data_IF_959682554797
#
_entry.id   IF_959682554797
#
_cell.length_a   1.000
_cell.length_b   1.000
_cell.length_c   1.000
_cell.angle_alpha   90.00
_cell.angle_beta   90.00
_cell.angle_gamma   90.00
#
_symmetry.space_group_name_H-M   'P 1'
#
loop_
_entity.id
_entity.type
_entity.pdbx_description
1 polymer ?
#
# COMPACT_ATOMS: atom_id res chain seq x y z
N UNK A 1 -1.91 23.57 -28.34
CA UNK A 1 -1.41 24.46 -27.23
C UNK A 1 -0.92 22.98 -25.99
N UNK A 2 -0.22 21.86 -25.81
CA UNK A 2 -0.21 20.99 -24.80
C UNK A 2 -0.14 21.48 -23.95
N UNK A 3 -0.91 20.61 -22.69
CA UNK A 3 -1.47 21.39 -21.86
C UNK A 3 -0.45 21.49 -20.79
N UNK A 4 -0.10 22.79 -20.39
CA UNK A 4 1.02 22.69 -19.23
C UNK A 4 1.27 21.29 -17.78
N UNK A 5 1.75 20.34 -18.01
CA UNK A 5 2.02 19.57 -17.14
C UNK A 5 2.34 20.11 -15.75
N UNK A 6 1.66 20.01 -14.94
CA UNK A 6 1.73 20.63 -13.26
C UNK A 6 2.53 19.91 -12.69
N UNK A 7 4.12 20.53 -12.14
CA UNK A 7 5.26 19.61 -11.44
C UNK A 7 4.17 19.42 -10.07
N UNK A 8 4.14 18.24 -9.62
CA UNK A 8 3.89 17.82 -7.83
C UNK A 8 4.98 17.60 -6.98
N UNK A 9 6.31 17.05 -7.76
CA UNK A 9 7.87 17.16 -7.25
C UNK A 9 7.87 18.55 -6.22
N UNK A 10 7.30 19.06 -5.28
CA UNK A 10 8.19 20.08 -4.53
C UNK A 10 9.42 19.45 -4.22
N UNK A 11 9.90 20.46 -4.80
CA UNK A 11 11.52 20.92 -4.70
C UNK A 11 11.85 21.63 -2.81
N UNK A 12 12.56 21.17 -1.97
CA UNK A 12 12.91 21.90 -0.77
C UNK A 12 13.62 22.97 -1.01
N UNK A 13 13.74 23.72 -0.06
CA UNK A 13 14.43 25.45 0.14
C UNK A 13 15.84 24.81 0.22
N UNK A 14 17.15 25.75 -0.83
CA UNK A 14 17.98 25.50 -0.71
C UNK A 14 18.79 26.14 0.11
N UNK A 15 19.46 24.97 1.19
CA UNK A 15 20.33 25.39 2.69
C UNK A 15 21.83 26.18 2.02
N UNK A 16 22.38 27.21 2.23
CA UNK A 16 23.75 27.37 2.02
C UNK A 16 24.71 26.77 2.68
N UNK A 17 25.47 26.42 1.36
CA UNK A 17 26.61 25.25 1.13
C UNK A 17 26.39 23.92 1.05
N UNK A 18 24.50 23.59 0.80
CA UNK A 18 24.51 22.01 0.85
C UNK A 18 23.43 22.13 -0.78
N UNK A 19 24.41 22.31 -1.42
CA UNK A 19 23.61 22.42 -2.91
C UNK A 19 23.56 20.75 -3.61
N UNK A 20 24.60 20.21 -3.23
CA UNK A 20 25.15 18.71 -4.17
C UNK A 20 25.52 18.09 -2.82
N UNK A 21 24.97 16.55 -2.88
CA UNK A 21 25.79 16.01 -2.17
C UNK A 21 25.93 14.74 -2.40
N UNK A 22 26.90 13.97 -2.13
CA UNK A 22 27.53 12.78 -3.26
C UNK A 22 27.46 10.97 -1.97
N UNK A 23 26.96 10.75 -3.00
CA UNK A 23 26.61 9.40 -2.75
C UNK A 23 27.42 8.04 -3.23
N UNK A 24 27.55 7.54 -2.50
CA UNK A 24 28.21 5.84 -3.00
C UNK A 24 27.28 5.34 -3.02
N UNK A 25 27.71 4.51 -3.99
CA UNK A 25 26.55 3.15 -4.17
C UNK A 25 27.65 1.98 -4.91
N UNK A 26 26.93 1.07 -3.93
CA UNK A 26 26.82 -0.81 -4.11
C UNK A 26 25.76 -1.37 -4.15
N UNK A 27 26.14 -2.16 -6.12
CA UNK A 27 25.16 -3.00 -6.79
C UNK A 27 25.80 -4.53 -6.45
N UNK A 28 25.08 -5.72 -6.28
CA UNK A 28 24.91 -6.90 -6.34
C UNK A 28 26.16 -6.84 -7.55
N UNK A 29 26.94 -8.10 -7.84
CA UNK A 29 27.92 -8.11 -8.64
C UNK A 29 26.98 -9.22 -9.80
N UNK A 30 26.10 -9.50 -9.21
CA UNK A 30 25.08 -10.47 -10.22
C UNK A 30 23.61 -10.20 -10.19
N UNK A 31 23.72 -9.52 -11.08
CA UNK A 31 22.05 -9.12 -11.38
C UNK A 31 21.43 -10.10 -11.94
N UNK A 32 21.77 -11.69 -12.30
CA UNK A 32 21.23 -12.47 -12.97
C UNK A 32 20.80 -13.14 -11.57
N UNK A 33 21.71 -13.16 -10.64
CA UNK A 33 21.08 -13.96 -9.43
C UNK A 33 20.02 -13.26 -8.82
N UNK A 34 19.64 -12.01 -8.94
CA UNK A 34 18.45 -11.68 -8.27
C UNK A 34 17.50 -11.72 -9.47
N UNK A 35 17.41 -11.74 -10.47
CA UNK A 35 16.51 -12.10 -11.78
C UNK A 35 15.96 -13.93 -11.30
N UNK A 36 16.92 -14.46 -10.76
CA UNK A 36 16.65 -15.88 -10.33
C UNK A 36 16.02 -15.99 -9.56
N UNK A 37 16.05 -15.23 -8.45
CA UNK A 37 15.21 -15.12 -7.01
C UNK A 37 14.05 -15.03 -7.44
N UNK A 38 13.42 -13.71 -7.92
CA UNK A 38 12.59 -13.51 -8.40
C UNK A 38 11.38 -14.46 -9.04
N UNK A 39 12.09 -14.97 -10.24
CA UNK A 39 11.79 -16.07 -10.78
C UNK A 39 11.70 -17.38 -10.07
N UNK A 40 12.66 -17.52 -9.06
CA UNK A 40 12.32 -18.77 -8.45
C UNK A 40 10.95 -18.54 -7.39
N UNK A 41 10.54 -17.54 -6.96
CA UNK A 41 9.48 -17.05 -5.95
C UNK A 41 8.18 -16.79 -6.57
N UNK A 42 8.20 -16.39 -7.77
CA UNK A 42 7.27 -16.46 -8.88
C UNK A 42 6.57 -17.96 -9.22
N UNK A 43 7.85 -18.44 -9.38
CA UNK A 43 7.72 -20.34 -9.96
C UNK A 43 6.93 -20.85 -8.84
N UNK A 44 7.14 -20.34 -7.72
CA UNK A 44 6.32 -21.41 -6.69
C UNK A 44 5.35 -20.78 -6.04
N UNK A 45 5.08 -19.39 -5.84
CA UNK A 45 3.23 -19.07 -6.16
C UNK A 45 3.10 -19.87 -7.41
N UNK A 46 3.44 -19.55 -8.40
CA UNK A 46 2.30 -20.41 -9.95
C UNK A 46 2.41 -21.83 -9.51
N UNK A 47 3.07 -22.40 -8.86
CA UNK A 47 2.93 -23.85 -8.63
C UNK A 47 1.82 -24.25 -7.77
N UNK A 48 1.86 -23.45 -6.64
CA UNK A 48 1.54 -23.12 -5.45
C UNK A 48 -0.04 -23.15 -5.93
N UNK A 49 -0.43 -21.78 -6.47
CA UNK A 49 -1.48 -21.35 -7.49
C UNK A 49 -2.46 -22.55 -7.90
N UNK A 50 -1.85 -22.77 -8.82
CA UNK A 50 -2.49 -23.88 -9.54
C UNK A 50 -2.99 -25.06 -9.02
N UNK A 51 -1.91 -25.63 -8.25
CA UNK A 51 -2.48 -26.52 -7.10
C UNK A 51 -4.16 -26.37 -6.31
N UNK A 52 -3.55 -25.62 -5.98
CA UNK A 52 -4.97 -24.79 -5.36
C UNK A 52 -6.09 -24.79 -6.22
N UNK A 53 -5.99 -24.08 -7.47
CA UNK A 53 -6.64 -24.03 -8.38
C UNK A 53 -7.38 -24.97 -8.97
N UNK A 54 -6.94 -26.42 -9.08
CA UNK A 54 -7.04 -27.58 -9.43
C UNK A 54 -7.70 -28.52 -8.62
N UNK A 55 -7.16 -28.15 -7.30
CA UNK A 55 -8.09 -28.74 -6.13
C UNK A 55 -9.60 -28.22 -6.07
N UNK A 56 -9.83 -26.97 -6.11
CA UNK A 56 -10.99 -26.58 -6.03
C UNK A 56 -11.69 -26.46 -7.49
N UNK A 57 -11.41 -26.53 -8.43
CA UNK A 57 -12.05 -27.51 -9.68
C UNK A 57 -12.46 -28.56 -9.96
N UNK A 58 -11.49 -29.38 -9.63
CA UNK A 58 -11.92 -30.78 -9.05
C UNK A 58 -13.30 -31.09 -8.46
N UNK A 59 -12.82 -30.30 -6.94
CA UNK A 59 -14.22 -30.04 -5.76
C UNK A 59 -15.62 -29.63 -6.63
N UNK A 60 -15.53 -28.66 -7.17
CA UNK A 60 -16.70 -28.42 -7.73
C UNK A 60 -17.62 -29.03 -9.15
N UNK A 61 -16.09 -30.11 -9.92
CA UNK A 61 -16.99 -30.73 -10.25
C UNK A 61 -17.61 -31.96 -9.96
N UNK A 62 -17.05 -32.42 -8.69
CA UNK A 62 -17.68 -33.50 -8.11
C UNK A 62 -19.01 -32.98 -7.13
N UNK A 63 -19.19 -32.25 -6.65
CA UNK A 63 -20.04 -31.16 -6.32
C UNK A 63 -20.72 -29.89 -6.76
N UNK A 64 -21.48 -30.11 -7.93
CA UNK A 64 -21.96 -29.11 -8.38
C UNK A 64 -23.69 -28.72 -8.22
N UNK A 65 -24.10 -29.02 -7.24
CA UNK A 65 -25.07 -28.76 -6.43
C UNK A 65 -25.15 -27.70 -5.02
N UNK A 66 -23.60 -27.88 -4.91
CA UNK A 66 -23.17 -27.16 -3.33
C UNK A 66 -22.73 -25.73 -3.96
N UNK A 67 -22.98 -24.23 -3.82
CA UNK A 67 -22.61 -23.44 -3.75
C UNK A 67 -20.85 -23.07 -2.91
N UNK A 68 -20.23 -22.77 -3.91
CA UNK A 68 -18.97 -22.67 -3.23
C UNK A 68 -18.62 -21.23 -2.26
N UNK A 69 -17.91 -21.66 -1.13
CA UNK A 69 -17.52 -20.57 -0.43
C UNK A 69 -17.02 -19.50 -1.21
N UNK A 70 -16.86 -18.68 -0.52
CA UNK A 70 -16.10 -17.43 -0.83
C UNK A 70 -14.80 -17.24 -1.64
N UNK A 71 -13.88 -18.23 -0.44
CA UNK A 71 -12.49 -18.82 -0.64
C UNK A 71 -12.32 -19.39 -1.33
N UNK A 72 -13.26 -20.09 -1.71
CA UNK A 72 -12.82 -21.43 -3.08
C UNK A 72 -13.21 -20.59 -4.35
N UNK A 73 -14.27 -19.64 -4.57
CA UNK A 73 -14.49 -18.76 -5.29
C UNK A 73 -13.35 -18.02 -6.07
N UNK A 74 -13.08 -17.14 -4.95
CA UNK A 74 -11.64 -16.69 -4.88
C UNK A 74 -10.55 -16.79 -5.12
N UNK A 75 -10.31 -18.66 -4.86
CA UNK A 75 -9.48 -19.39 -5.84
C UNK A 75 -9.56 -19.59 -6.95
N UNK A 76 -10.36 -19.62 -7.46
CA UNK A 76 -10.89 -19.86 -8.76
C UNK A 76 -10.99 -18.95 -9.92
N UNK A 77 -10.96 -17.70 -9.25
CA UNK A 77 -10.56 -16.27 -9.84
C UNK A 77 -9.59 -15.91 -10.24
N UNK A 78 -9.26 -15.78 -12.13
CA UNK A 78 -7.85 -15.71 -12.57
C UNK A 78 -7.95 -14.33 -12.98
N UNK A 79 -8.59 -13.84 -12.50
CA UNK A 79 -8.69 -12.00 -12.90
C UNK A 79 -6.88 -11.58 -12.19
N UNK A 80 -6.27 -10.69 -12.94
CA UNK A 80 -5.03 -10.58 -12.59
C UNK A 80 -5.33 -9.46 -11.16
N UNK A 81 -6.44 -8.66 -10.38
CA UNK A 81 -6.07 -8.40 -9.49
C UNK A 81 -6.10 -9.61 -8.19
N UNK A 82 -7.03 -9.96 -8.78
CA UNK A 82 -7.24 -11.59 -8.24
C UNK A 82 -5.81 -11.99 -7.63
N UNK A 83 -5.30 -12.60 -8.65
CA UNK A 83 -3.87 -13.50 -8.33
C UNK A 83 -2.48 -12.19 -7.94
N UNK A 84 -2.53 -10.98 -8.16
CA UNK A 84 -1.56 -10.13 -7.68
C UNK A 84 -2.00 -10.12 -6.14
N UNK A 85 -3.33 -10.13 -5.87
CA UNK A 85 -3.85 -10.25 -4.19
C UNK A 85 -3.16 -11.34 -3.31
N UNK A 86 -3.24 -12.37 -4.15
CA UNK A 86 -3.11 -13.85 -3.86
C UNK A 86 -1.26 -13.91 -3.68
N UNK A 87 -0.66 -13.45 -4.60
CA UNK A 87 0.51 -13.11 -5.14
C UNK A 87 1.59 -12.53 -3.49
N UNK A 88 1.02 -11.04 -3.55
CA UNK A 88 1.42 -10.38 -2.15
C UNK A 88 1.09 -11.28 -1.01
N UNK A 89 -0.02 -11.81 -0.77
CA UNK A 89 -0.69 -12.56 0.71
C UNK A 89 0.74 -13.50 0.76
N UNK A 90 1.09 -14.18 -0.34
CA UNK A 90 2.22 -15.57 -0.25
C UNK A 90 3.39 -15.26 0.01
N UNK A 91 3.54 -14.11 -1.05
CA UNK A 91 5.54 -13.78 -0.73
C UNK A 91 5.16 -13.45 1.40
N UNK A 92 4.38 -12.09 1.75
CA UNK A 92 4.31 -12.12 3.03
C UNK A 92 4.24 -13.06 4.36
N UNK A 93 3.69 -14.36 3.68
CA UNK A 93 3.91 -15.55 4.45
C UNK A 93 5.07 -16.49 4.03
N UNK A 94 5.35 -16.39 2.96
CA UNK A 94 6.72 -17.35 2.21
C UNK A 94 7.87 -16.62 2.16
N UNK A 95 8.07 -15.83 1.88
CA UNK A 95 9.44 -14.52 1.54
C UNK A 95 10.30 -15.14 2.21
N UNK A 96 10.70 -15.57 3.32
CA UNK A 96 11.80 -15.63 4.47
C UNK A 96 12.14 -17.00 3.73
N UNK A 97 11.16 -18.08 3.79
CA UNK A 97 11.41 -19.72 3.72
C UNK A 97 12.21 -19.79 2.48
N UNK A 98 11.07 -19.07 1.33
CA UNK A 98 11.56 -18.82 -0.60
C UNK A 98 13.49 -18.64 -0.29
N UNK A 99 13.99 -17.78 0.25
CA UNK A 99 14.75 -16.78 0.24
C UNK A 99 15.83 -17.47 0.60
N UNK A 100 15.16 -18.36 2.29
CA UNK A 100 16.38 -19.60 2.71
C UNK A 100 16.60 -20.83 1.74
N UNK A 101 15.45 -21.49 1.00
CA UNK A 101 15.66 -22.29 0.14
C UNK A 101 16.73 -21.63 -1.25
N UNK A 102 16.16 -20.99 -1.56
CA UNK A 102 17.04 -19.93 -2.74
C UNK A 102 18.41 -20.25 -2.43
N UNK A 103 18.66 -19.40 -1.47
CA UNK A 103 19.99 -19.10 -0.93
C UNK A 103 20.86 -20.48 -0.84
N UNK A 104 19.95 -21.89 -0.50
CA UNK A 104 20.74 -22.81 0.02
C UNK A 104 21.15 -23.97 -1.48
N UNK A 105 19.90 -23.42 -2.41
CA UNK A 105 19.91 -24.61 -3.34
C UNK A 105 20.77 -23.21 -4.60
N UNK A 106 20.03 -22.30 -4.70
CA UNK A 106 20.94 -21.39 -6.08
C UNK A 106 21.90 -20.66 -5.98
N UNK A 107 22.08 -20.62 -4.37
CA UNK A 107 23.41 -19.10 -4.21
C UNK A 107 24.56 -19.42 -3.07
N UNK A 108 25.13 -20.82 -3.96
CA UNK A 108 26.19 -21.57 -3.33
C UNK A 108 27.48 -20.89 -2.64
N UNK A 109 27.47 -19.52 -3.48
CA UNK A 109 29.19 -18.57 -3.59
C UNK A 109 28.20 -17.94 -1.95
N UNK A 110 26.99 -17.43 -1.53
CA UNK A 110 26.76 -16.67 -0.67
C UNK A 110 26.42 -15.04 -1.23
N UNK A 111 26.32 -15.14 -2.62
CA UNK A 111 26.38 -13.70 -2.94
C UNK A 111 25.45 -12.73 -2.38
N UNK A 112 25.62 -12.02 -2.18
CA UNK A 112 24.99 -10.71 -1.69
C UNK A 112 23.77 -10.27 -2.37
N UNK A 113 23.07 -10.48 -2.07
CA UNK A 113 21.16 -9.95 -3.03
C UNK A 113 20.73 -8.53 -2.76
N UNK A 114 21.64 -7.86 -1.93
CA UNK A 114 21.47 -6.48 -1.20
C UNK A 114 21.77 -5.66 -1.87
N UNK A 115 21.27 -4.39 -2.36
CA UNK A 115 21.73 -3.14 -2.66
C UNK A 115 22.09 -2.06 -1.71
N UNK A 116 23.18 -1.33 -1.62
CA UNK A 116 23.42 -0.46 -0.39
C UNK A 116 23.82 0.95 -0.62
N UNK A 117 23.60 2.01 -0.33
CA UNK A 117 24.12 3.36 -0.50
C UNK A 117 24.66 3.85 0.66
N UNK A 118 25.72 4.89 0.16
CA UNK A 118 26.47 5.73 1.53
C UNK A 118 26.22 7.29 1.26
N UNK A 119 25.45 7.93 2.01
CA UNK A 119 25.97 9.17 1.75
C UNK A 119 26.96 9.79 2.84
N UNK A 120 27.86 10.13 1.74
CA UNK A 120 29.20 10.59 2.04
C UNK A 120 29.55 12.06 2.82
N UNK A 121 28.85 13.28 1.64
CA UNK A 121 29.00 14.60 2.51
C UNK A 121 28.34 15.37 1.63
N UNK A 122 27.91 16.46 2.02
CA UNK A 122 27.41 17.96 1.08
C UNK A 122 28.48 19.08 0.89
N UNK A 123 27.89 19.62 -0.30
CA UNK A 123 28.49 20.48 -0.74
C UNK A 123 28.38 21.45 -1.05
N UNK A 124 28.86 22.78 -1.55
CA UNK A 124 28.01 24.25 -1.71
C UNK A 124 28.03 24.03 -3.45
N UNK A 125 29.00 23.38 -4.58
CA UNK A 125 28.85 23.56 -5.31
C UNK A 125 29.59 22.38 -6.36
N UNK A 126 28.99 21.88 -7.38
CA UNK A 126 28.97 21.26 -8.33
C UNK A 126 30.87 20.86 -8.81
N UNK A 127 31.06 21.97 -9.10
CA UNK A 127 32.41 22.21 -9.14
C UNK A 127 33.83 21.08 -7.57
N UNK A 128 33.18 21.11 -6.76
CA UNK A 128 34.11 21.14 -5.92
C UNK A 128 33.57 19.58 -5.35
N UNK A 129 31.95 19.08 -5.68
CA UNK A 129 32.03 18.13 -5.23
C UNK A 129 32.08 16.87 -6.45
N UNK A 130 32.90 17.22 -7.82
CA UNK A 130 33.40 16.87 -9.38
C UNK A 130 35.09 16.46 -8.54
N UNK A 131 35.40 17.41 -8.29
CA UNK A 131 36.74 16.65 -7.73
C UNK A 131 36.82 15.87 -6.58
N UNK A 132 36.11 16.01 -5.54
CA UNK A 132 35.91 14.90 -4.73
C UNK A 132 35.37 13.38 -4.99
N UNK A 133 34.56 13.60 -6.21
CA UNK A 133 34.27 12.40 -6.75
C UNK A 133 35.28 11.68 -7.24
N UNK A 134 36.43 12.68 -8.07
CA UNK A 134 36.99 12.01 -9.10
C UNK A 134 38.48 11.28 -7.91
N UNK A 135 38.95 12.00 -6.42
CA UNK A 135 39.35 11.57 -5.50
C UNK A 135 39.24 10.24 -4.63
N UNK A 136 37.72 10.30 -4.75
CA UNK A 136 37.17 8.80 -4.49
C UNK A 136 37.10 8.05 -4.68
N UNK A 137 36.88 7.84 -6.59
CA UNK A 137 37.28 6.90 -7.38
C UNK A 137 38.33 6.16 -7.73
N UNK A 138 39.74 7.61 -7.03
CA UNK A 138 41.16 6.54 -7.24
C UNK A 138 40.91 6.32 -5.67
N UNK A 139 40.93 6.20 -4.70
CA UNK A 139 40.72 5.63 -3.77
C UNK A 139 39.88 4.40 -3.30
N UNK A 140 38.82 4.52 -4.00
CA UNK A 140 37.63 3.88 -4.12
C UNK A 140 36.97 2.96 -5.54
N UNK A 141 37.98 2.55 -6.06
CA UNK A 141 37.77 2.05 -7.84
C UNK A 141 36.04 1.25 -8.17
N UNK A 142 36.40 0.33 -6.80
CA UNK A 142 35.29 -0.74 -7.14
C UNK A 142 33.60 -0.52 -6.29
N UNK A 143 33.35 0.65 -5.92
CA UNK A 143 32.27 2.07 -5.65
C UNK A 143 31.92 2.76 -7.09
N UNK A 144 30.66 2.93 -6.97
CA UNK A 144 30.14 4.21 -8.18
C UNK A 144 30.10 5.10 -6.82
N UNK A 145 30.17 5.99 -7.63
CA UNK A 145 29.67 7.28 -6.93
C UNK A 145 29.31 8.55 -7.47
N UNK A 146 28.06 8.89 -6.94
CA UNK A 146 27.12 9.58 -7.80
C UNK A 146 27.32 11.00 -7.46
N UNK A 147 27.06 11.95 -8.33
CA UNK A 147 26.68 13.34 -6.99
C UNK A 147 24.96 13.70 -7.88
N UNK A 148 24.33 13.88 -6.46
CA UNK A 148 22.79 14.12 -6.19
C UNK A 148 22.55 15.64 -5.53
N UNK A 149 21.83 15.99 -6.97
CA UNK A 149 21.16 17.65 -6.12
C UNK A 149 20.19 17.64 -4.80
N UNK A 150 20.85 18.21 -3.75
CA UNK A 150 19.95 18.24 -2.36
C UNK A 150 18.79 19.17 -2.90
N UNK A 151 17.73 18.47 -2.18
CA UNK A 151 16.14 19.03 -2.37
C UNK A 151 15.57 18.77 -3.20
N UNK A 152 16.00 17.64 -4.17
CA UNK A 152 15.62 17.03 -5.29
C UNK A 152 15.06 15.84 -5.38
N UNK A 153 14.04 14.91 -6.12
CA UNK A 153 14.14 14.13 -6.61
C UNK A 153 14.60 13.42 -7.66
N UNK A 154 15.06 12.47 -7.22
CA UNK A 154 16.18 11.45 -7.65
C UNK A 154 15.01 10.53 -8.15
N UNK A 155 14.74 9.96 -9.50
CA UNK A 155 14.15 8.71 -9.49
C UNK A 155 15.38 7.25 -9.38
N UNK A 156 14.75 5.66 -9.16
CA UNK A 156 16.05 5.07 -8.70
C UNK A 156 14.85 3.82 -9.26
N UNK A 157 15.51 3.45 -9.88
CA UNK A 157 14.83 1.73 -10.38
C UNK A 157 15.62 0.85 -10.44
N UNK A 158 15.70 0.03 -9.86
CA UNK A 158 16.58 -1.29 -10.12
C UNK A 158 16.82 -2.20 -11.21
N UNK A 159 15.61 -2.16 -11.76
CA UNK A 159 14.90 -3.33 -13.12
C UNK A 159 15.38 -2.12 -14.43
N UNK A 160 16.07 -0.87 -14.33
CA UNK A 160 16.42 0.03 -15.42
C UNK A 160 16.94 -0.60 -16.63
N UNK A 161 16.81 -2.00 -17.15
CA UNK A 161 18.13 -2.54 -18.01
C UNK A 161 17.66 -2.38 -19.31
N UNK A 162 16.86 -1.42 -19.22
CA UNK A 162 16.14 -0.50 -20.40
C UNK A 162 16.87 0.95 -20.26
N UNK A 163 17.92 1.82 -20.96
CA UNK A 163 18.15 3.10 -20.79
C UNK A 163 16.84 4.05 -20.69
N UNK A 164 15.70 4.15 -20.01
CA UNK A 164 14.69 4.70 -20.39
C UNK A 164 15.42 6.12 -19.25
N UNK A 165 15.03 7.29 -20.52
CA UNK A 165 15.43 8.77 -20.44
C UNK A 165 14.94 8.79 -18.68
N UNK A 166 15.59 9.96 -18.50
CA UNK A 166 15.49 10.65 -17.06
C UNK A 166 14.18 11.42 -16.85
N UNK A 167 13.89 11.88 -17.84
CA UNK A 167 12.61 12.45 -18.09
C UNK A 167 11.57 12.04 -17.80
N UNK A 168 11.52 10.76 -18.15
CA UNK A 168 10.17 9.57 -18.30
C UNK A 168 10.21 9.58 -16.80
N UNK A 169 11.35 8.96 -16.21
CA UNK A 169 11.05 8.52 -14.99
C UNK A 169 10.67 9.68 -13.65
N UNK A 170 11.20 10.79 -14.36
CA UNK A 170 10.46 11.94 -13.34
C UNK A 170 8.88 12.17 -13.68
N UNK A 171 8.72 12.11 -14.74
CA UNK A 171 7.04 12.24 -14.88
C UNK A 171 6.05 11.20 -14.74
N UNK A 172 7.02 10.11 -14.39
CA UNK A 172 6.33 8.21 -14.14
C UNK A 172 6.61 8.98 -11.94
N UNK A 173 6.98 9.32 -11.36
CA UNK A 173 7.21 10.27 -10.64
C UNK A 173 6.28 10.63 -10.05
N UNK A 174 5.81 12.25 -10.71
CA UNK A 174 5.45 12.87 -10.66
C UNK A 174 3.50 12.35 -10.52
N UNK A 175 3.49 11.67 -11.46
CA UNK A 175 2.20 10.90 -11.47
C UNK A 175 2.09 10.40 -10.10
N UNK A 176 3.30 9.52 -9.75
CA UNK A 176 3.01 8.59 -8.04
C UNK A 176 2.36 9.70 -7.28
N UNK A 177 3.09 11.20 -7.14
CA UNK A 177 3.13 11.81 -6.46
C UNK A 177 1.37 12.63 -6.18
N UNK A 178 1.22 13.07 -7.66
CA UNK A 178 -0.35 13.21 -7.64
C UNK A 178 -1.22 12.54 -7.15
N UNK A 179 -1.12 10.90 -7.47
CA UNK A 179 -2.20 10.13 -7.01
C UNK A 179 -2.17 9.83 -5.60
N UNK A 180 -1.22 9.80 -4.66
CA UNK A 180 -0.81 10.19 -3.23
C UNK A 180 -1.83 11.62 -2.93
N UNK A 181 -1.83 12.39 -3.50
CA UNK A 181 -2.28 13.74 -3.04
C UNK A 181 -3.55 13.65 -3.13
N UNK A 182 -4.20 13.47 -4.74
CA UNK A 182 -5.89 12.97 -4.50
C UNK A 182 -6.20 11.74 -3.60
N UNK A 183 -5.81 10.64 -3.29
CA UNK A 183 -6.31 10.04 -2.39
C UNK A 183 -5.69 10.57 -0.99
N UNK A 184 -5.09 11.29 -0.37
CA UNK A 184 -4.96 11.97 0.47
C UNK A 184 -5.95 13.01 0.91
N UNK A 185 -6.57 14.07 -0.52
CA UNK A 185 -7.76 14.92 -0.51
C UNK A 185 -9.04 14.03 0.02
N UNK A 186 -9.14 13.34 -0.86
CA UNK A 186 -10.36 12.10 -0.78
C UNK A 186 -10.30 11.43 0.90
N UNK A 187 -9.64 11.25 1.50
CA UNK A 187 -9.15 10.54 2.62
C UNK A 187 -10.01 12.04 3.84
N UNK A 188 -9.45 13.41 3.58
CA UNK A 188 -9.96 14.59 3.91
C UNK A 188 -11.26 14.49 4.09
N UNK A 189 -11.48 14.82 2.99
CA UNK A 189 -13.30 14.85 2.35
C UNK A 189 -13.82 13.69 2.70
N UNK A 190 -13.39 13.02 2.70
CA UNK A 190 -14.22 11.51 3.75
C UNK A 190 -14.02 11.56 4.93
N UNK A 191 -13.11 12.44 5.67
CA UNK A 191 -13.39 12.64 7.26
C UNK A 191 -14.12 14.10 7.39
N UNK A 192 -14.14 15.08 6.48
CA UNK A 192 -15.39 15.78 6.39
C UNK A 192 -16.42 15.90 6.66
N UNK A 193 -16.67 14.60 5.88
CA UNK A 193 -18.28 14.63 5.59
C UNK A 193 -18.39 13.58 7.09
N UNK A 194 -18.11 12.73 7.40
CA UNK A 194 -18.08 11.91 8.31
C UNK A 194 -18.47 12.79 9.73
N UNK A 195 -17.55 13.70 9.96
CA UNK A 195 -17.65 14.53 11.12
C UNK A 195 -19.14 15.67 10.90
N UNK A 196 -19.02 16.28 9.75
CA UNK A 196 -20.46 16.97 9.37
C UNK A 196 -21.63 15.83 9.76
N UNK A 197 -21.95 14.66 9.04
CA UNK A 197 -22.69 13.61 9.58
C UNK A 197 -22.92 13.27 10.32
N UNK A 198 -21.98 13.15 11.46
CA UNK A 198 -21.92 13.04 13.00
C UNK A 198 -22.67 14.27 13.69
N UNK A 199 -22.00 15.74 13.50
CA UNK A 199 -22.98 16.72 14.12
C UNK A 199 -24.36 16.97 13.69
N UNK A 200 -24.73 16.60 12.39
CA UNK A 200 -26.17 16.49 12.35
C UNK A 200 -26.93 15.27 13.08
N UNK A 201 -26.30 14.38 13.14
CA UNK A 201 -27.29 13.29 13.98
C UNK A 201 -27.27 13.46 15.53
N UNK A 202 -26.44 14.32 15.91
CA UNK A 202 -26.92 14.69 17.30
C UNK A 202 -27.34 16.07 17.61
N UNK A 203 -27.62 16.85 16.56
CA UNK A 203 -28.66 18.11 16.48
C UNK A 203 -29.83 17.38 16.17
N UNK A 204 -30.16 16.40 16.02
CA UNK A 204 -31.41 15.62 15.53
C UNK A 204 -31.23 14.92 16.56
N UNK A 205 -30.45 14.28 17.38
CA UNK A 205 -31.20 13.60 18.91
C UNK A 205 -31.27 14.05 19.79
N UNK A 206 -30.44 15.50 20.19
CA UNK A 206 -31.09 16.29 21.09
C UNK A 206 -32.35 17.32 20.60
N UNK A 207 -32.64 17.23 19.54
CA UNK A 207 -33.92 18.15 19.11
C UNK A 207 -35.12 17.51 19.67
N UNK A 208 -35.09 15.85 19.58
CA UNK A 208 -35.68 14.82 19.66
C UNK A 208 -35.59 14.46 20.88
N UNK A 209 -34.91 14.25 21.67
CA UNK A 209 -34.70 14.39 23.15
C UNK A 209 -35.35 16.03 23.65
N UNK A 210 -35.33 16.68 23.16
CA UNK A 210 -35.59 18.00 23.83
C UNK A 210 -37.36 17.98 24.15
N UNK A 211 -38.02 17.93 22.63
CA UNK A 211 -39.17 17.17 22.34
C UNK A 211 -39.38 16.55 22.97
N UNK A 212 -39.23 15.63 23.35
CA UNK A 212 -39.40 14.31 24.71
C UNK A 212 -39.40 14.65 25.95
N UNK A 213 -38.72 15.51 26.82
CA UNK A 213 -38.51 16.12 27.63
C UNK A 213 -40.06 17.03 27.71
N UNK A 214 -40.07 18.19 27.27
CA UNK A 214 -40.92 18.68 27.31
C UNK A 214 -42.49 17.71 27.36
N UNK A 215 -42.77 17.24 26.64
CA UNK A 215 -43.76 16.00 26.83
C UNK A 215 -43.88 14.82 28.12
N UNK A 216 -42.75 14.92 28.73
CA UNK A 216 -42.03 14.40 30.02
C UNK A 216 -42.44 15.39 31.66
N UNK A 217 -42.50 16.90 31.62
CA UNK A 217 -42.46 17.60 32.61
C UNK A 217 -41.64 17.08 33.57
N UNK A 218 -40.42 16.79 32.92
CA UNK A 218 -39.47 16.41 33.93
C UNK A 218 -38.07 17.41 33.45
N UNK A 219 -37.66 18.39 34.52
CA UNK A 219 -36.41 19.39 34.16
C UNK A 219 -35.37 18.38 34.80
N UNK A 220 -35.22 18.13 33.22
CA UNK A 220 -33.55 17.33 33.68
C UNK A 220 -32.88 17.87 32.30
N UNK A 221 -32.35 18.84 31.78
CA UNK A 221 -30.96 18.73 31.01
C UNK A 221 -29.71 18.40 30.75
N UNK A 222 -29.53 17.02 30.54
CA UNK A 222 -28.78 16.22 29.72
C UNK A 222 -28.63 16.48 28.00
N UNK A 223 -28.19 17.46 27.73
CA UNK A 223 -27.17 17.71 26.55
C UNK A 223 -26.08 17.25 26.31
N UNK A 224 -25.94 15.82 25.37
CA UNK A 224 -25.00 15.41 25.09
C UNK A 224 -23.92 16.24 24.50
N UNK A 225 -22.70 16.16 24.81
CA UNK A 225 -21.56 17.49 24.59
C UNK A 225 -20.90 16.98 23.52
N UNK A 226 -20.45 17.65 22.82
CA UNK A 226 -19.73 17.93 21.23
C UNK A 226 -18.51 17.32 21.81
N UNK A 227 -17.75 17.55 22.91
CA UNK A 227 -16.41 17.19 22.47
C UNK A 227 -15.81 15.90 23.12
N UNK A 228 -17.21 15.38 23.67
CA UNK A 228 -16.58 13.98 24.03
C UNK A 228 -17.18 12.60 23.26
N UNK A 229 -17.66 13.48 22.45
CA UNK A 229 -17.58 12.23 21.00
C UNK A 229 -16.48 13.20 19.79
N UNK A 230 -16.13 13.69 19.86
CA UNK A 230 -14.83 14.16 19.15
C UNK A 230 -13.59 13.60 19.54
N UNK A 231 -13.57 13.11 20.64
CA UNK A 231 -11.94 12.34 21.10
C UNK A 231 -12.79 10.32 20.76
N UNK A 232 -14.00 10.18 20.76
CA UNK A 232 -13.56 8.65 20.09
C UNK A 232 -13.91 8.98 18.38
N UNK A 233 -14.06 10.09 17.82
CA UNK A 233 -14.17 9.96 16.72
C UNK A 233 -12.53 10.21 15.88
N UNK A 234 -11.82 10.72 17.01
CA UNK A 234 -9.71 10.81 16.89
C UNK A 234 -9.54 8.94 17.03
N UNK A 235 -10.12 8.77 18.33
CA UNK A 235 -10.15 7.17 18.91
C UNK A 235 -10.12 5.96 17.15
N UNK A 236 -10.66 6.33 16.38
CA UNK A 236 -11.52 5.55 15.46
C UNK A 236 -10.69 5.52 13.68
N UNK A 237 -9.81 4.26 14.17
CA UNK A 237 -8.98 4.34 12.99
C UNK A 237 -9.72 4.86 11.57
N UNK A 238 -9.07 5.56 10.43
CA UNK A 238 -9.48 6.68 9.33
C UNK A 238 -9.27 5.02 8.13
N UNK A 239 -10.28 3.90 7.96
CA UNK A 239 -10.20 2.90 7.69
C UNK A 239 -9.78 3.05 6.25
N UNK A 240 -8.95 3.10 5.42
CA UNK A 240 -8.21 2.78 3.78
C UNK A 240 -9.70 2.79 3.05
N UNK A 241 -9.64 3.00 1.53
CA UNK A 241 -10.78 2.83 0.90
C UNK A 241 -10.76 1.38 0.59
N UNK A 242 -9.89 0.48 0.69
CA UNK A 242 -9.39 -1.01 0.67
C UNK A 242 -10.32 -1.79 1.92
N UNK A 243 -10.00 -1.57 3.26
CA UNK A 243 -11.02 -1.87 4.03
C UNK A 243 -12.18 -1.11 4.31
N UNK A 244 -12.56 -0.27 3.23
CA UNK A 244 -14.11 0.06 3.81
C UNK A 244 -14.78 -1.39 2.77
N UNK A 245 -14.16 -1.46 1.46
CA UNK A 245 -15.04 -2.76 0.84
C UNK A 245 -14.87 -4.10 1.86
N UNK A 246 -13.93 -4.57 2.71
CA UNK A 246 -13.86 -5.67 3.43
C UNK A 246 -15.06 -5.72 4.30
N UNK A 247 -15.32 -4.41 4.87
CA UNK A 247 -16.21 -4.10 6.02
C UNK A 247 -17.55 -4.38 5.29
N UNK A 248 -17.86 -3.55 4.11
CA UNK A 248 -19.16 -3.68 3.77
C UNK A 248 -19.58 -4.58 3.07
N UNK A 249 -18.78 -5.86 2.38
CA UNK A 249 -18.56 -7.38 2.23
C UNK A 249 -19.41 -8.58 3.62
N UNK A 250 -18.67 -7.56 4.85
CA UNK A 250 -18.94 -8.73 6.19
C UNK A 250 -20.26 -8.20 6.67
N UNK A 251 -20.40 -6.62 6.70
CA UNK A 251 -22.05 -6.30 7.26
C UNK A 251 -23.22 -6.61 6.12
N UNK A 252 -22.96 -7.40 4.13
CA UNK A 252 -23.88 -7.69 4.73
C UNK A 252 -24.32 -9.36 3.96
N UNK A 253 -22.92 -10.12 5.09
CA UNK A 253 -22.42 -11.54 5.12
C UNK A 253 -23.85 -11.59 6.18
N UNK A 254 -23.21 -10.85 7.35
CA UNK A 254 -24.28 -10.52 8.32
C UNK A 254 -25.61 -10.78 8.62
N UNK A 255 -26.45 -9.90 7.82
CA UNK A 255 -27.18 -9.57 7.75
C UNK A 255 -28.03 -10.51 6.70
N UNK A 256 -27.38 -11.27 5.99
CA UNK A 256 -27.98 -12.74 5.17
C UNK A 256 -28.41 -13.96 5.83
N UNK A 257 -27.15 -14.08 7.20
CA UNK A 257 -27.16 -14.72 7.92
C UNK A 257 -28.42 -14.45 8.88
N UNK A 258 -28.68 -13.20 9.40
CA UNK A 258 -29.77 -13.10 10.26
C UNK A 258 -31.25 -13.54 9.44
N UNK A 259 -30.91 -13.40 7.96
CA UNK A 259 -32.41 -13.33 7.70
C UNK A 259 -32.70 -15.00 7.45
N UNK A 260 -31.74 -16.00 7.47
CA UNK A 260 -31.45 -17.36 6.80
C UNK A 260 -32.05 -18.27 8.14
N UNK A 261 -31.48 -18.19 9.39
CA UNK A 261 -31.38 -18.06 10.50
C UNK A 261 -33.51 -17.77 11.09
N UNK A 262 -33.75 -16.41 10.82
CA UNK A 262 -35.52 -16.57 11.34
C UNK A 262 -36.36 -17.28 10.04
N UNK A 263 -35.85 -17.51 8.70
CA UNK A 263 -36.77 -18.39 7.70
C UNK A 263 -37.04 -20.04 8.27
N UNK A 264 -35.66 -20.38 9.06
CA UNK A 264 -35.66 -21.83 9.77
C UNK A 264 -36.32 -22.08 11.17
N UNK A 265 -36.72 -21.04 12.00
CA UNK A 265 -37.41 -20.74 13.22
C UNK A 265 -38.81 -20.79 13.11
N UNK A 266 -39.42 -20.05 11.74
CA UNK A 266 -40.43 -20.21 11.21
C UNK A 266 -41.21 -21.35 10.48
N UNK A 267 -40.48 -22.58 10.06
CA UNK A 267 -41.11 -23.61 9.88
C UNK A 267 -40.78 -25.01 10.85
N UNK A 268 -40.16 -24.67 11.98
CA UNK A 268 -40.37 -25.64 13.11
C UNK A 268 -41.37 -25.63 14.36
N UNK A 269 -42.85 -24.72 13.57
CA UNK A 269 -43.79 -24.55 14.69
C UNK A 269 -44.80 -24.70 13.99
N UNK A 270 -45.29 -25.72 13.27
CA UNK A 270 -46.23 -26.47 12.23
C UNK A 270 -45.61 -28.00 12.40
#
# INVERSE_FOLDING_TARGET
>A
MEAEKVDYLKEDPLIAGQEVALISFVEPKNARLLQNKESFIATHFITHFLESYKKTKKYQEENPEKELTDELKETLDTNYKNIQKQYYEYQKFNLSTLENEFNNKHNKNKEPTVTGFKVRGVYPSQLVTKSKADELHHFEPAINVFCIPVGKWIPYCPLNDQEIESEYQMEALNDIVKGKDDEMAKRDLEYEERKHKMKRKIEEENKLKKEKNEEKNNDSEEEVQVEEILDELYAAPVKTSSEKKSEKKNKKFGKKNRKTNNKRKINKKN
#
